data_IF_398499586384
#
_entry.id   IF_398499586384
#
_cell.length_a   1.000
_cell.length_b   1.000
_cell.length_c   1.000
_cell.angle_alpha   90.00
_cell.angle_beta   90.00
_cell.angle_gamma   90.00
#
_symmetry.space_group_name_H-M   'P 1'
#
loop_
_entity.id
_entity.type
_entity.pdbx_description
1 polymer ?
#
# COMPACT_ATOMS: atom_id res chain seq x y z
N UNK A 1 0.09 -14.21 6.83
CA UNK A 1 -1.43 -13.89 6.47
C UNK A 1 -1.80 -12.97 5.90
N UNK A 2 -3.22 -13.74 5.13
CA UNK A 2 -3.79 -12.99 3.86
C UNK A 2 -4.73 -11.50 4.38
N UNK A 3 -4.02 -10.62 3.83
CA UNK A 3 -4.87 -9.80 4.41
C UNK A 3 -6.11 -9.16 4.03
N UNK A 4 -6.39 -9.17 2.44
CA UNK A 4 -7.42 -8.10 1.32
C UNK A 4 -7.45 -9.13 0.24
N UNK A 5 -8.36 -8.87 -0.85
CA UNK A 5 -8.05 -8.75 -2.05
C UNK A 5 -7.86 -7.51 -2.23
N UNK A 6 -7.05 -7.11 -3.38
CA UNK A 6 -6.12 -5.69 -3.60
C UNK A 6 -6.06 -5.79 -5.21
N UNK A 7 -6.01 -4.39 -5.61
CA UNK A 7 -5.18 -3.94 -6.71
C UNK A 7 -4.24 -3.05 -6.58
N UNK A 8 -2.96 -3.73 -7.05
CA UNK A 8 -1.32 -3.25 -6.56
C UNK A 8 -1.10 -2.29 -8.36
N UNK A 9 -0.79 -0.73 -8.54
CA UNK A 9 0.05 -0.54 -9.52
C UNK A 9 0.95 0.11 -8.95
N UNK A 10 1.92 -1.03 -9.79
CA UNK A 10 3.67 0.15 -10.30
C UNK A 10 3.03 1.26 -10.54
N UNK A 11 3.90 2.66 -9.46
CA UNK A 11 3.88 3.56 -9.44
C UNK A 11 5.05 3.89 -8.82
N UNK A 12 5.64 4.11 -9.72
CA UNK A 12 7.40 4.19 -9.88
C UNK A 12 7.25 5.93 -9.98
N UNK A 13 6.49 6.49 -10.30
CA UNK A 13 6.60 8.01 -10.73
C UNK A 13 5.87 9.23 -9.52
N UNK A 14 5.43 8.58 -8.51
CA UNK A 14 4.61 9.65 -7.64
C UNK A 14 5.43 9.74 -6.28
N UNK A 15 5.73 11.02 -6.47
CA UNK A 15 6.48 11.49 -5.21
C UNK A 15 5.68 12.08 -3.90
N UNK A 16 6.01 11.74 -2.70
CA UNK A 16 5.53 11.90 -1.50
C UNK A 16 6.09 12.88 -0.46
N UNK A 17 5.80 14.13 -0.06
CA UNK A 17 6.35 14.87 1.13
C UNK A 17 5.84 14.46 2.34
N UNK A 18 6.50 13.71 3.25
CA UNK A 18 6.16 13.75 4.29
C UNK A 18 6.38 15.04 5.26
N UNK A 19 5.64 15.35 6.37
CA UNK A 19 5.72 16.31 7.25
C UNK A 19 6.88 16.57 7.91
N UNK A 20 7.71 15.89 7.72
CA UNK A 20 9.14 15.81 8.34
C UNK A 20 10.08 16.28 7.16
N UNK A 21 9.90 17.17 5.97
CA UNK A 21 10.75 17.24 5.12
C UNK A 21 11.34 15.98 3.84
N UNK A 22 11.02 14.82 4.35
CA UNK A 22 11.08 13.79 3.74
C UNK A 22 10.86 12.94 2.08
N UNK A 23 10.89 13.23 1.43
CA UNK A 23 10.55 12.74 -0.07
C UNK A 23 10.47 10.86 -0.27
N UNK A 24 9.26 10.68 -0.08
CA UNK A 24 9.85 9.21 -0.39
C UNK A 24 8.87 9.02 -1.62
N UNK A 25 9.42 8.08 -2.57
CA UNK A 25 9.06 7.33 -4.00
C UNK A 25 8.67 5.65 -3.85
N UNK A 26 7.13 5.51 -3.06
CA UNK A 26 6.68 4.29 -3.17
C UNK A 26 6.66 4.00 -4.63
N UNK A 27 7.50 2.46 -4.89
CA UNK A 27 7.60 1.34 -5.80
C UNK A 27 6.14 1.03 -6.27
N UNK A 28 4.94 1.17 -5.23
CA UNK A 28 3.80 0.21 -5.47
C UNK A 28 2.99 1.25 -5.00
N UNK A 29 1.63 1.52 -4.90
CA UNK A 29 0.15 1.50 -4.82
C UNK A 29 -0.66 0.34 -5.27
N UNK A 30 -1.17 0.36 -3.78
CA UNK A 30 -1.80 -0.75 -3.32
C UNK A 30 -3.84 -0.46 -3.00
N UNK A 31 -4.75 -0.78 -3.39
CA UNK A 31 -5.82 -0.67 -2.80
C UNK A 31 -6.49 -1.94 -2.59
N UNK A 32 -6.90 -2.02 -1.25
CA UNK A 32 -7.63 -2.98 -0.77
C UNK A 32 -9.53 -2.78 -0.45
N UNK A 33 -10.00 -3.68 -1.45
CA UNK A 33 -11.84 -3.51 -1.41
C UNK A 33 -12.00 -3.17 -0.48
N UNK A 34 -11.53 -3.51 1.44
CA UNK A 34 -12.27 -3.32 2.81
C UNK A 34 -11.31 -2.56 3.63
N UNK A 35 -11.92 -2.11 4.56
CA UNK A 35 -10.62 -1.22 5.45
C UNK A 35 -9.67 -2.86 6.25
N UNK A 36 -8.14 -2.55 6.62
CA UNK A 36 -7.07 -3.23 6.69
C UNK A 36 -6.85 -2.98 7.96
N UNK A 37 -6.08 -3.14 8.94
CA UNK A 37 -5.15 -3.20 10.39
C UNK A 37 -4.18 -2.63 10.10
N UNK A 38 -3.25 -2.91 8.33
CA UNK A 38 -1.74 -2.75 8.21
C UNK A 38 -1.32 -1.28 8.46
N UNK A 39 -0.01 -1.27 9.41
CA UNK A 39 0.24 0.34 9.67
C UNK A 39 1.49 0.45 9.22
N UNK A 40 1.86 1.91 9.05
CA UNK A 40 3.12 1.87 8.66
C UNK A 40 4.50 1.16 9.03
N UNK A 41 5.79 1.26 8.26
CA UNK A 41 6.58 0.10 8.90
C UNK A 41 6.33 -1.02 8.89
N UNK A 42 5.16 -1.94 8.75
CA UNK A 42 4.91 -3.17 7.99
C UNK A 42 5.22 -3.85 6.94
N UNK A 43 5.75 -4.88 6.93
CA UNK A 43 6.19 -5.29 5.59
C UNK A 43 5.18 -6.53 4.75
N UNK A 44 4.87 -6.17 3.26
CA UNK A 44 3.76 -6.24 2.68
C UNK A 44 3.95 -6.86 1.45
N UNK A 45 3.62 -7.91 0.89
CA UNK A 45 3.80 -8.61 -0.59
C UNK A 45 2.04 -8.08 -0.86
N UNK A 46 2.20 -8.14 -2.45
CA UNK A 46 0.97 -8.51 -3.46
C UNK A 46 1.04 -9.52 -3.90
N UNK A 47 -0.01 -10.69 -4.37
CA UNK A 47 0.47 -12.04 -4.95
C UNK A 47 -0.24 -11.61 -6.04
N UNK A 48 0.09 -12.26 -7.09
CA UNK A 48 -0.83 -13.02 -8.33
C UNK A 48 -0.75 -14.30 -8.46
N UNK A 49 -1.42 -15.12 -7.91
CA UNK A 49 -1.22 -16.44 -8.21
C UNK A 49 -0.19 -17.05 -6.72
N UNK A 50 0.90 -17.70 -7.54
CA UNK A 50 1.63 -18.34 -6.33
C UNK A 50 3.02 -17.16 -6.74
N UNK A 51 2.69 -16.28 -7.46
CA UNK A 51 4.36 -15.50 -7.72
C UNK A 51 3.79 -14.17 -6.81
N UNK A 52 4.85 -13.05 -6.16
CA UNK A 52 4.78 -11.99 -5.80
C UNK A 52 4.97 -10.81 -7.09
N UNK A 53 3.98 -10.20 -7.38
CA UNK A 53 3.91 -9.13 -7.88
C UNK A 53 4.30 -7.62 -7.46
N UNK A 54 4.84 -7.90 -6.25
CA UNK A 54 5.44 -6.89 -5.74
C UNK A 54 5.06 -7.12 -3.81
N UNK A 55 6.50 -6.26 -3.45
CA UNK A 55 7.01 -6.51 -1.83
C UNK A 55 7.27 -5.35 -1.13
N UNK A 56 7.12 -4.66 -0.07
CA UNK A 56 7.74 -3.56 0.54
C UNK A 56 7.13 -3.28 2.15
N UNK A 57 8.25 -2.28 2.82
CA UNK A 57 7.71 -1.67 3.82
C UNK A 57 6.90 -0.59 3.50
N UNK A 58 5.36 -0.64 3.98
CA UNK A 58 4.17 0.56 3.67
C UNK A 58 4.98 1.80 4.49
N UNK A 59 4.87 2.75 3.90
CA UNK A 59 5.20 4.44 3.95
C UNK A 59 3.87 4.52 4.49
N UNK A 60 2.59 4.63 3.76
CA UNK A 60 1.68 5.20 4.28
C UNK A 60 0.05 4.18 3.99
N UNK A 61 -0.78 4.07 5.16
CA UNK A 61 -1.67 3.64 4.68
C UNK A 61 -2.98 4.71 5.12
N UNK A 62 -4.00 5.34 4.41
CA UNK A 62 -5.23 5.77 4.22
C UNK A 62 -6.18 4.70 4.20
N UNK A 63 -7.28 5.29 4.42
CA UNK A 63 -8.54 4.34 4.91
C UNK A 63 -9.85 5.17 4.77
N UNK A 64 -10.47 4.59 4.15
CA UNK A 64 -11.93 5.86 3.33
C UNK A 64 -13.21 5.49 4.55
N UNK A 65 -14.04 5.82 4.80
CA UNK A 65 -14.77 4.87 5.63
C UNK A 65 -16.37 5.42 5.19
N UNK A 66 -16.65 6.21 3.88
CA UNK A 66 -17.49 6.44 3.36
C UNK A 66 -17.97 5.15 2.01
N UNK A 67 -16.42 5.00 1.47
CA UNK A 67 -16.39 3.89 0.47
C UNK A 67 -16.27 2.24 0.99
N UNK A 68 -15.66 2.59 2.32
CA UNK A 68 -15.08 1.12 3.04
C UNK A 68 -14.05 0.31 2.25
N UNK A 69 -12.85 1.26 1.61
CA UNK A 69 -11.75 1.05 1.31
C UNK A 69 -10.50 1.24 2.12
N UNK A 70 -9.56 0.37 1.87
CA UNK A 70 -8.14 1.10 2.30
C UNK A 70 -7.24 1.17 1.40
N UNK A 71 -6.47 2.38 1.11
CA UNK A 71 -5.35 2.48 0.09
C UNK A 71 -3.77 2.51 0.87
N UNK A 72 -2.71 2.03 0.38
CA UNK A 72 -1.40 1.75 0.76
C UNK A 72 -0.41 2.10 -0.26
N UNK A 73 0.51 3.06 0.42
CA UNK A 73 2.09 3.03 -0.44
C UNK A 73 2.94 2.55 0.19
N UNK A 74 4.03 1.38 -0.88
CA UNK A 74 5.05 0.32 -0.30
C UNK A 74 6.13 1.00 -1.21
#
# INVERSE_FOLDING_TARGET
>A
QEVCKCRCDDNTTKEFSSDNGSVYRPNYHVVCEKRITVKAGDEVRCMDGDGVRGQGEVYTVKSTNYFNYSELWM
#
